data_IF_815966754378
#
_entry.id   IF_815966754378
#
_cell.length_a   1.000
_cell.length_b   1.000
_cell.length_c   1.000
_cell.angle_alpha   90.00
_cell.angle_beta   90.00
_cell.angle_gamma   90.00
#
_symmetry.space_group_name_H-M   'P 1'
#
loop_
_entity.id
_entity.type
_entity.pdbx_description
1 polymer ?
#
# COMPACT_ATOMS: atom_id res chain seq x y z
N UNK A 1 3.87 12.56 -13.49
CA UNK A 1 3.25 12.86 -12.44
C UNK A 1 3.53 12.80 -11.00
N UNK A 2 4.66 11.83 -10.05
CA UNK A 2 4.62 12.18 -8.76
C UNK A 2 5.74 14.19 -8.41
N UNK A 3 6.92 14.24 -9.39
CA UNK A 3 7.21 15.57 -9.38
C UNK A 3 6.83 16.97 -9.63
N UNK A 4 5.17 16.87 -10.63
CA UNK A 4 4.79 17.81 -11.02
C UNK A 4 3.60 17.82 -9.59
N UNK A 5 3.51 16.94 -9.07
CA UNK A 5 2.57 17.02 -7.73
C UNK A 5 3.32 17.31 -6.47
N UNK A 6 4.23 17.12 -6.21
CA UNK A 6 5.40 17.35 -4.94
C UNK A 6 5.47 18.69 -5.55
N UNK A 7 6.26 19.88 -6.72
CA UNK A 7 6.16 20.81 -7.04
C UNK A 7 5.23 21.88 -6.76
N UNK A 8 3.64 20.74 -6.78
CA UNK A 8 2.51 22.12 -6.81
C UNK A 8 1.98 21.97 -5.12
N UNK A 9 2.16 21.11 -4.55
CA UNK A 9 2.10 21.07 -2.55
C UNK A 9 3.12 21.27 -1.98
N UNK A 10 3.84 22.30 -3.08
CA UNK A 10 5.22 23.10 -2.30
C UNK A 10 6.40 22.38 -1.73
N UNK A 11 6.41 20.97 -1.85
CA UNK A 11 7.58 19.84 -1.43
C UNK A 11 8.56 19.91 -1.55
N UNK A 12 8.90 20.71 -3.42
CA UNK A 12 9.76 20.50 -3.85
C UNK A 12 10.00 22.26 -4.21
N UNK A 13 11.08 23.15 -4.07
CA UNK A 13 11.28 23.98 -4.79
C UNK A 13 11.27 24.06 -6.53
N UNK A 14 11.05 25.35 -6.70
CA UNK A 14 11.05 25.86 -8.40
C UNK A 14 12.17 25.37 -9.22
N UNK A 15 13.53 25.23 -8.40
CA UNK A 15 14.98 24.92 -8.97
C UNK A 15 15.56 23.79 -9.01
N UNK A 16 14.69 22.83 -7.98
CA UNK A 16 14.56 21.74 -8.13
C UNK A 16 13.86 20.59 -9.02
N UNK A 17 12.34 21.24 -8.84
CA UNK A 17 11.49 20.81 -9.81
C UNK A 17 12.24 21.04 -12.06
N UNK A 18 12.77 21.96 -11.96
CA UNK A 18 13.14 22.42 -13.12
C UNK A 18 14.40 21.54 -13.87
N UNK A 19 15.34 21.70 -12.54
CA UNK A 19 16.53 20.25 -12.44
C UNK A 19 15.88 18.96 -12.90
N UNK A 20 15.09 18.65 -12.28
CA UNK A 20 14.26 16.89 -12.49
C UNK A 20 13.95 16.82 -13.21
N UNK A 21 13.27 17.98 -14.04
CA UNK A 21 12.36 17.71 -15.48
C UNK A 21 13.43 17.86 -16.66
N UNK A 22 14.64 18.66 -16.65
CA UNK A 22 15.75 18.78 -17.44
C UNK A 22 16.44 17.54 -17.72
N UNK A 23 16.65 16.62 -16.29
CA UNK A 23 17.77 16.02 -16.18
C UNK A 23 17.43 14.53 -16.32
N UNK A 24 16.03 14.41 -15.91
CA UNK A 24 15.44 12.62 -15.82
C UNK A 24 14.21 12.76 -17.04
N UNK A 25 13.91 13.53 -17.61
CA UNK A 25 13.12 13.11 -18.80
C UNK A 25 11.74 12.50 -18.62
N UNK A 26 11.03 12.51 -17.38
CA UNK A 26 10.10 11.76 -17.04
C UNK A 26 10.65 10.48 -16.17
N UNK A 27 12.04 9.96 -16.19
CA UNK A 27 12.29 8.90 -15.57
C UNK A 27 12.65 9.00 -14.00
N UNK A 28 12.12 8.96 -13.31
CA UNK A 28 11.98 9.09 -11.25
C UNK A 28 12.32 7.69 -10.76
N UNK A 29 11.71 6.57 -10.98
CA UNK A 29 11.95 5.54 -10.59
C UNK A 29 12.97 4.99 -10.86
N UNK A 30 13.26 4.09 -11.88
CA UNK A 30 14.30 3.40 -12.35
C UNK A 30 15.26 4.61 -13.06
N UNK A 31 16.12 4.92 -13.05
CA UNK A 31 17.61 5.90 -13.09
C UNK A 31 18.43 5.45 -13.45
N UNK A 32 18.64 5.80 -14.58
CA UNK A 32 19.96 4.92 -15.26
C UNK A 32 21.09 5.44 -14.26
N UNK A 33 21.71 4.90 -13.57
CA UNK A 33 23.16 5.01 -12.74
C UNK A 33 24.58 5.60 -13.97
N UNK A 34 24.44 5.78 -14.53
CA UNK A 34 25.17 6.67 -15.55
C UNK A 34 24.97 7.87 -15.60
N UNK A 35 23.68 8.43 -15.60
CA UNK A 35 23.43 9.89 -15.24
C UNK A 35 23.57 10.18 -13.68
N UNK A 36 24.27 10.49 -13.44
CA UNK A 36 25.06 11.00 -12.52
C UNK A 36 23.93 12.67 -11.89
N UNK A 37 23.46 13.58 -13.14
CA UNK A 37 22.72 14.34 -12.82
C UNK A 37 21.67 14.16 -12.30
N UNK A 38 20.63 13.60 -13.02
CA UNK A 38 19.52 12.97 -12.41
C UNK A 38 19.60 12.05 -11.30
N UNK A 39 20.32 11.17 -11.12
CA UNK A 39 20.38 10.52 -9.84
C UNK A 39 20.63 11.40 -8.63
N UNK A 40 21.51 12.83 -8.44
CA UNK A 40 21.16 13.60 -7.66
C UNK A 40 20.05 14.39 -7.38
N UNK A 41 19.52 14.45 -8.56
CA UNK A 41 18.52 15.52 -8.08
C UNK A 41 17.57 14.52 -7.02
N UNK A 42 17.28 13.36 -7.98
CA UNK A 42 16.26 11.87 -7.41
C UNK A 42 16.74 12.34 -6.15
N UNK A 43 17.77 12.01 -5.12
CA UNK A 43 18.30 12.13 -3.96
C UNK A 43 17.62 13.52 -3.24
N UNK A 44 17.93 14.26 -4.19
CA UNK A 44 17.73 15.78 -3.11
C UNK A 44 16.02 16.08 -2.94
N UNK A 45 15.42 15.26 -3.90
CA UNK A 45 14.16 15.10 -4.11
C UNK A 45 13.34 13.80 -3.30
N UNK A 46 14.24 12.94 -2.82
CA UNK A 46 13.77 12.23 -1.81
C UNK A 46 14.39 12.27 -0.11
N UNK A 47 15.10 13.84 -0.49
CA UNK A 47 16.04 14.43 1.22
C UNK A 47 14.07 15.07 1.31
N UNK A 48 13.94 15.92 0.66
CA UNK A 48 12.85 16.91 0.75
C UNK A 48 11.85 15.87 0.83
N UNK A 49 10.96 14.62 1.28
CA UNK A 49 9.85 14.34 1.59
C UNK A 49 10.36 13.44 2.45
N UNK A 50 11.38 12.96 2.92
CA UNK A 50 12.04 12.09 3.82
C UNK A 50 11.41 11.72 5.31
N UNK A 51 10.98 12.98 6.02
CA UNK A 51 10.08 12.77 6.64
C UNK A 51 8.65 13.15 6.71
N UNK A 52 7.86 12.87 6.04
CA UNK A 52 6.62 13.14 5.11
C UNK A 52 6.08 12.03 5.12
N UNK A 53 4.98 11.68 5.95
CA UNK A 53 4.11 10.27 5.42
C UNK A 53 3.71 10.32 3.73
N UNK A 54 4.10 9.31 2.73
CA UNK A 54 3.78 9.76 1.34
C UNK A 54 2.11 9.52 0.92
N UNK A 55 1.67 8.74 2.15
CA UNK A 55 -0.26 8.45 1.79
C UNK A 55 -1.05 9.72 2.52
N UNK A 56 -0.65 10.35 3.00
CA UNK A 56 -0.87 11.91 3.40
C UNK A 56 -0.06 12.85 3.58
N UNK A 57 0.16 13.83 2.98
CA UNK A 57 1.66 14.62 2.72
C UNK A 57 1.05 15.50 4.10
N UNK A 58 0.17 15.89 4.53
CA UNK A 58 -0.25 16.91 5.63
C UNK A 58 0.17 15.80 6.95
N UNK A 59 0.79 14.79 6.83
CA UNK A 59 1.01 14.01 7.88
C UNK A 59 2.91 13.30 7.88
N UNK A 60 3.39 13.59 9.64
CA UNK A 60 4.48 13.17 9.48
C UNK A 60 4.81 11.72 9.47
N UNK A 61 6.24 11.39 9.04
CA UNK A 61 6.32 10.22 9.39
C UNK A 61 6.50 9.49 10.28
N UNK A 62 5.56 8.49 10.79
CA UNK A 62 5.58 7.85 12.42
C UNK A 62 6.16 6.59 12.16
N UNK A 63 6.65 5.74 11.25
CA UNK A 63 7.04 4.28 11.53
C UNK A 63 5.44 3.91 10.88
N UNK A 64 5.70 2.08 11.00
CA UNK A 64 4.93 1.21 10.74
C UNK A 64 4.09 0.63 11.99
N UNK A 65 2.87 0.34 12.32
CA UNK A 65 1.97 -0.64 12.87
C UNK A 65 2.44 -1.61 12.70
N UNK A 66 3.76 -2.37 13.48
CA UNK A 66 3.45 -3.89 13.43
C UNK A 66 2.87 -4.44 14.80
N UNK A 67 2.21 -5.61 14.82
CA UNK A 67 2.13 -6.45 15.95
C UNK A 67 3.51 -7.51 16.28
N UNK A 68 4.73 -7.32 15.44
CA UNK A 68 5.32 -7.95 15.96
C UNK A 68 6.83 -7.17 15.33
N UNK A 69 7.89 -7.08 15.65
CA UNK A 69 9.29 -6.57 14.69
C UNK A 69 9.54 -7.25 14.20
N UNK A 70 9.86 -8.01 13.46
CA UNK A 70 10.50 -8.99 12.66
C UNK A 70 11.15 -8.31 11.18
N UNK A 71 12.41 -8.23 11.06
CA UNK A 71 12.95 -7.36 10.38
C UNK A 71 12.37 -7.99 9.05
N UNK A 72 11.73 -7.00 7.99
CA UNK A 72 12.03 -6.65 6.63
C UNK A 72 13.52 -7.13 5.97
N UNK A 73 13.45 -7.58 4.94
CA UNK A 73 14.70 -7.60 3.98
C UNK A 73 15.13 -6.58 3.65
N UNK A 74 16.07 -5.59 3.67
CA UNK A 74 16.85 -4.61 2.63
C UNK A 74 16.94 -3.33 3.42
N UNK A 75 16.45 -2.90 4.08
CA UNK A 75 16.89 -1.97 4.99
C UNK A 75 18.23 -2.18 6.21
N UNK A 76 18.92 -1.40 5.85
CA UNK A 76 19.83 -1.39 7.30
C UNK A 76 19.11 -0.35 7.77
N UNK A 77 18.96 -1.40 9.37
CA UNK A 77 18.23 -0.47 10.23
C UNK A 77 18.43 0.86 10.77
N UNK A 78 17.56 1.83 10.71
CA UNK A 78 17.66 2.64 11.29
C UNK A 78 17.26 3.25 12.48
N UNK A 79 18.07 3.78 13.29
CA UNK A 79 18.13 3.71 14.83
C UNK A 79 16.96 4.60 15.44
N UNK A 80 16.04 4.60 14.41
CA UNK A 80 14.45 5.44 14.95
C UNK A 80 13.75 3.88 15.35
N UNK A 81 13.45 2.57 15.06
CA UNK A 81 12.90 1.44 14.64
C UNK A 81 12.71 1.25 16.05
N UNK A 82 14.01 0.74 16.92
CA UNK A 82 14.05 0.12 18.54
C UNK A 82 13.59 1.04 19.53
N UNK A 83 12.86 2.18 19.28
CA UNK A 83 12.72 3.30 20.53
C UNK A 83 10.72 3.34 20.39
N UNK A 84 10.14 2.44 19.13
CA UNK A 84 8.43 2.70 19.51
C UNK A 84 7.90 1.93 20.29
N UNK A 85 8.36 1.44 21.07
CA UNK A 85 7.86 0.31 22.60
C UNK A 85 8.40 1.45 23.91
N UNK A 86 8.60 3.09 23.84
CA UNK A 86 8.43 3.95 25.07
C UNK A 86 7.24 4.65 24.40
N UNK A 87 6.38 4.95 25.14
CA UNK A 87 5.49 5.76 25.09
C UNK A 87 5.95 7.39 24.86
N UNK A 88 5.22 7.50 23.52
CA UNK A 88 5.54 8.84 23.02
C UNK A 88 5.03 9.36 23.74
N UNK A 89 6.01 10.72 23.82
CA UNK A 89 5.73 11.96 24.69
C UNK A 89 4.34 12.44 24.13
N UNK A 90 3.53 12.87 25.02
CA UNK A 90 2.03 13.37 25.14
C UNK A 90 2.27 14.11 24.04
N UNK A 91 3.15 15.00 23.18
CA UNK A 91 3.88 16.48 22.58
C UNK A 91 4.55 15.85 21.37
N UNK A 92 4.62 14.21 20.92
CA UNK A 92 5.20 13.69 19.49
C UNK A 92 4.01 14.74 19.07
N UNK A 93 4.50 14.69 17.22
CA UNK A 93 3.77 14.41 15.94
C UNK A 93 2.83 13.31 16.10
N UNK A 94 3.84 12.38 16.52
CA UNK A 94 3.45 11.16 16.20
C UNK A 94 2.79 10.67 17.47
N UNK A 95 1.92 10.91 18.58
CA UNK A 95 0.84 10.62 19.28
C UNK A 95 -0.44 11.07 18.83
N UNK A 96 -0.73 11.49 17.53
CA UNK A 96 -2.43 11.49 17.16
C UNK A 96 -2.17 10.82 16.14
N UNK A 97 -1.78 9.99 15.34
CA UNK A 97 -1.14 9.45 13.59
C UNK A 97 -2.36 8.24 13.06
N UNK A 98 -2.25 8.27 11.90
CA UNK A 98 -2.86 6.82 11.41
C UNK A 98 -2.44 5.83 12.15
N UNK A 99 -1.20 5.63 12.47
CA UNK A 99 -0.48 4.39 13.06
C UNK A 99 -1.40 4.20 13.81
N UNK A 100 -1.64 5.03 15.40
CA UNK A 100 -2.52 4.57 16.13
C UNK A 100 -3.77 3.91 15.97
N UNK A 101 -4.44 4.48 14.55
CA UNK A 101 -5.58 3.80 14.77
C UNK A 101 -5.21 2.28 14.51
N UNK A 102 -3.82 1.97 13.35
CA UNK A 102 -3.64 0.56 12.97
C UNK A 102 -3.32 -0.25 14.33
N UNK A 103 -3.02 0.34 15.42
CA UNK A 103 -2.38 -0.38 16.46
C UNK A 103 -3.77 -0.70 17.04
N UNK A 104 -4.50 0.04 17.33
CA UNK A 104 -6.03 -0.30 17.69
C UNK A 104 -6.73 -1.87 16.87
N UNK A 105 -6.62 -1.02 15.31
CA UNK A 105 -7.26 -2.24 14.32
C UNK A 105 -6.71 -3.36 15.17
N UNK A 106 -5.05 -3.78 15.00
CA UNK A 106 -4.55 -5.16 15.88
C UNK A 106 -5.51 -5.55 17.07
N UNK A 107 -5.28 -4.51 17.73
CA UNK A 107 -5.43 -5.13 19.26
C UNK A 107 -7.50 -5.81 19.14
N UNK A 108 -7.88 -4.57 18.18
CA UNK A 108 -9.28 -5.42 18.22
C UNK A 108 -9.72 -6.45 17.42
N UNK A 109 -8.82 -6.85 16.61
CA UNK A 109 -9.06 -8.04 15.70
C UNK A 109 -8.20 -9.39 15.85
N UNK A 110 -7.14 -8.99 17.09
CA UNK A 110 -6.54 -10.27 17.86
C UNK A 110 -7.12 -10.43 19.38
N UNK A 111 -8.49 -9.54 19.68
CA UNK A 111 -9.09 -10.03 20.74
C UNK A 111 -9.90 -11.14 20.47
N UNK A 112 -9.84 -12.13 21.64
CA UNK A 112 -10.74 -13.31 21.64
C UNK A 112 -11.98 -12.87 21.34
N UNK A 113 -12.93 -12.93 21.91
CA UNK A 113 -14.18 -12.22 21.98
C UNK A 113 -14.43 -11.61 20.33
N UNK A 114 -13.60 -10.80 19.82
CA UNK A 114 -14.09 -10.64 18.67
C UNK A 114 -13.93 -11.74 17.50
N UNK A 115 -12.86 -12.44 17.97
CA UNK A 115 -12.51 -13.39 16.85
C UNK A 115 -13.33 -14.57 16.51
N UNK A 116 -14.08 -14.97 18.20
CA UNK A 116 -15.19 -15.82 18.32
C UNK A 116 -16.61 -15.36 17.35
N UNK A 117 -16.66 -13.69 17.94
CA UNK A 117 -17.70 -13.13 17.10
C UNK A 117 -17.51 -13.31 15.41
N UNK A 118 -17.01 -13.33 15.09
CA UNK A 118 -16.24 -12.94 13.61
C UNK A 118 -16.24 -14.68 12.95
N UNK A 119 -16.72 -15.69 13.66
CA UNK A 119 -16.63 -16.87 13.82
C UNK A 119 -14.85 -17.26 12.85
N UNK A 120 -13.64 -16.66 13.69
CA UNK A 120 -12.53 -17.15 13.06
C UNK A 120 -12.38 -18.40 13.78
N UNK A 121 -12.36 -19.45 12.84
CA UNK A 121 -11.44 -20.46 13.21
C UNK A 121 -10.01 -20.47 13.88
N UNK A 122 -10.04 -20.79 14.91
CA UNK A 122 -9.05 -21.09 16.06
C UNK A 122 -8.28 -22.51 15.75
N UNK A 123 -7.30 -22.44 15.36
CA UNK A 123 -6.55 -23.94 14.91
C UNK A 123 -5.59 -23.92 16.41
N UNK A 124 -5.88 -25.39 16.86
CA UNK A 124 -4.78 -25.64 17.71
C UNK A 124 -3.75 -26.13 17.26
N UNK A 125 -2.18 -25.23 17.47
CA UNK A 125 -0.93 -25.75 17.36
C UNK A 125 -0.70 -27.06 17.87
N UNK A 126 -0.57 -27.95 16.96
CA UNK A 126 -0.11 -29.26 17.32
C UNK A 126 1.10 -29.22 17.55
N UNK A 127 2.00 -29.05 18.46
CA UNK A 127 2.72 -28.94 19.05
C UNK A 127 4.09 -29.98 18.11
N UNK A 128 4.49 -29.60 17.00
CA UNK A 128 5.53 -29.93 16.59
C UNK A 128 6.93 -30.43 17.19
N UNK A 129 6.86 -31.06 17.84
CA UNK A 129 7.65 -31.42 18.87
C UNK A 129 8.31 -33.04 18.40
N UNK A 130 7.72 -33.90 18.23
CA UNK A 130 7.10 -35.26 18.27
C UNK A 130 7.43 -35.54 16.55
N UNK A 131 7.50 -35.30 15.63
CA UNK A 131 7.63 -36.28 14.86
C UNK A 131 9.06 -36.23 13.61
N UNK A 132 9.77 -36.91 14.24
CA UNK A 132 11.17 -37.01 13.61
C UNK A 132 10.93 -37.31 11.75
N UNK A 133 11.92 -36.34 11.07
CA UNK A 133 12.62 -36.85 9.88
C UNK A 133 12.07 -37.67 9.34
N UNK A 134 10.86 -37.83 8.16
CA UNK A 134 10.60 -38.38 6.94
C UNK A 134 9.83 -38.09 5.84
N UNK A 135 11.00 -38.18 4.79
CA UNK A 135 10.58 -37.75 3.60
C UNK A 135 9.00 -37.98 2.84
N UNK A 136 8.11 -37.54 2.39
CA UNK A 136 6.80 -37.09 1.58
C UNK A 136 6.50 -35.87 1.18
N UNK A 137 7.00 -34.56 0.54
CA UNK A 137 6.49 -33.41 0.62
C UNK A 137 5.66 -32.83 -0.97
N UNK A 138 6.39 -33.65 -2.08
CA UNK A 138 6.06 -33.98 -3.44
C UNK A 138 4.70 -34.44 -3.70
N UNK A 139 3.59 -35.86 -2.97
CA UNK A 139 2.60 -35.50 -3.61
C UNK A 139 1.84 -35.09 -3.48
N UNK A 140 1.25 -33.66 -2.61
CA UNK A 140 0.25 -33.23 -2.03
C UNK A 140 0.59 -31.83 -3.22
N UNK A 141 1.49 -31.19 -3.54
CA UNK A 141 1.31 -30.38 -4.56
C UNK A 141 0.93 -30.47 -5.79
N UNK A 142 1.05 -31.43 -6.30
CA UNK A 142 0.34 -32.12 -7.84
C UNK A 142 -1.27 -32.22 -7.84
N UNK A 143 -1.74 -32.47 -6.58
CA UNK A 143 -3.17 -32.73 -6.56
C UNK A 143 -3.89 -31.57 -6.12
N UNK A 144 -3.08 -30.16 -5.74
CA UNK A 144 -3.96 -28.69 -5.63
C UNK A 144 -3.63 -28.59 -7.05
N UNK A 145 -2.85 -28.40 -8.25
CA UNK A 145 -2.60 -27.36 -9.17
C UNK A 145 -3.37 -28.15 -10.30
N UNK A 146 -3.70 -29.18 -10.24
CA UNK A 146 -4.59 -30.41 -11.11
C UNK A 146 -5.85 -30.34 -11.52
N UNK A 147 -6.29 -29.54 -10.69
CA UNK A 147 -8.13 -29.66 -11.44
C UNK A 147 -8.90 -28.01 -11.39
N UNK A 148 -9.17 -27.17 -12.42
CA UNK A 148 -9.10 -25.96 -12.80
C UNK A 148 -10.63 -25.80 -12.85
N UNK A 149 -11.43 -26.69 -12.09
CA UNK A 149 -12.80 -26.99 -12.06
C UNK A 149 -13.52 -26.52 -10.54
N UNK A 150 -14.10 -25.54 -9.92
CA UNK A 150 -14.96 -25.76 -8.78
C UNK A 150 -14.04 -24.62 -7.68
N UNK A 151 -14.00 -23.27 -7.81
CA UNK A 151 -13.33 -22.52 -7.06
C UNK A 151 -14.03 -22.03 -5.97
N UNK A 152 -15.24 -23.26 -5.63
CA UNK A 152 -16.29 -22.59 -3.78
C UNK A 152 -15.66 -23.63 -3.41
N UNK A 153 -14.99 -24.80 -3.44
CA UNK A 153 -14.57 -25.75 -2.53
C UNK A 153 -13.13 -25.67 -2.04
N UNK A 154 -12.41 -24.20 -2.34
CA UNK A 154 -10.93 -24.31 -1.94
C UNK A 154 -10.96 -24.25 -0.52
N UNK A 155 -11.70 -24.02 0.63
CA UNK A 155 -11.69 -23.46 1.69
C UNK A 155 -11.91 -24.76 2.39
N UNK A 156 -12.15 -25.55 1.78
CA UNK A 156 -12.18 -27.16 2.57
C UNK A 156 -11.00 -28.30 2.68
N UNK A 157 -10.02 -28.04 1.82
CA UNK A 157 -8.53 -28.27 1.69
C UNK A 157 -7.78 -27.56 1.93
N UNK A 158 -7.68 -26.60 2.90
CA UNK A 158 -6.48 -25.80 3.73
C UNK A 158 -6.46 -26.74 4.59
N UNK A 159 -4.69 -27.15 4.79
CA UNK A 159 -4.43 -28.10 5.81
C UNK A 159 -4.95 -26.85 7.28
N UNK A 160 -5.56 -27.59 8.05
CA UNK A 160 -5.33 -26.95 9.61
C UNK A 160 -4.54 -26.15 9.81
N UNK A 161 -4.23 -25.51 9.49
CA UNK A 161 -2.95 -24.34 9.75
C UNK A 161 -3.51 -23.28 10.51
N UNK A 162 -2.41 -22.82 11.69
CA UNK A 162 -2.82 -21.65 12.98
C UNK A 162 -3.24 -20.60 11.79
N UNK A 163 -4.46 -20.07 11.97
CA UNK A 163 -3.99 -18.41 12.10
C UNK A 163 -3.32 -18.21 13.18
N UNK A 164 -2.50 -17.04 12.95
CA UNK A 164 -1.31 -16.21 13.83
C UNK A 164 -2.16 -14.87 14.13
N UNK A 165 -1.52 -14.39 14.55
CA UNK A 165 -2.09 -12.88 14.45
C UNK A 165 -2.70 -12.33 13.94
N UNK A 166 -3.62 -11.49 13.50
CA UNK A 166 -3.70 -10.85 12.41
C UNK A 166 -3.13 -9.65 11.83
N UNK A 167 -2.98 -9.93 10.43
CA UNK A 167 -1.87 -9.16 9.90
C UNK A 167 -2.77 -8.12 9.02
N UNK A 168 -2.62 -6.47 8.93
CA UNK A 168 -3.20 -5.92 7.98
C UNK A 168 -2.62 -5.99 6.34
N UNK A 169 -1.86 -5.87 6.32
CA UNK A 169 -0.79 -6.41 5.01
C UNK A 169 0.51 -7.65 4.86
N UNK A 170 0.00 -8.44 4.27
CA UNK A 170 0.91 -9.50 4.35
C UNK A 170 1.79 -9.60 2.93
N UNK A 171 2.95 -8.77 2.97
CA UNK A 171 3.93 -8.94 1.97
C UNK A 171 5.08 -9.91 1.93
N UNK A 172 4.54 -11.46 2.62
CA UNK A 172 4.88 -12.47 1.87
C UNK A 172 4.16 -13.23 1.11
N UNK A 173 3.51 -12.67 0.80
CA UNK A 173 2.63 -13.57 -0.28
C UNK A 173 2.88 -13.32 -1.31
N UNK A 174 3.05 -14.65 -2.35
CA UNK A 174 3.63 -14.52 -3.72
C UNK A 174 2.55 -14.50 -4.32
N UNK A 175 3.11 -13.17 -5.22
CA UNK A 175 2.09 -12.70 -6.31
C UNK A 175 3.31 -12.83 -7.19
N UNK A 176 2.25 -12.37 -8.78
CA UNK A 176 3.20 -11.37 -10.11
C UNK A 176 2.80 -10.70 -10.62
N UNK A 177 2.93 -9.33 -10.40
CA UNK A 177 2.19 -8.36 -11.33
C UNK A 177 2.33 -8.59 -13.18
N UNK A 178 1.19 -9.16 -13.34
CA UNK A 178 0.71 -9.22 -14.67
C UNK A 178 0.25 -8.40 -15.49
N UNK A 179 -0.71 -7.51 -15.00
CA UNK A 179 -1.33 -6.41 -15.20
C UNK A 179 -0.62 -4.74 -15.13
N UNK A 180 -0.35 -3.77 -15.91
CA UNK A 180 0.35 -2.79 -15.56
C UNK A 180 -1.00 -1.95 -15.61
N UNK A 181 -1.76 -2.05 -16.12
CA UNK A 181 -2.85 -0.70 -16.42
C UNK A 181 -4.56 -0.96 -16.47
N UNK A 182 -5.49 -0.44 -15.91
CA UNK A 182 -6.47 -1.02 -15.61
C UNK A 182 -8.15 -0.74 -16.72
N UNK A 183 -7.30 0.40 -17.87
CA UNK A 183 -7.60 1.02 -19.03
C UNK A 183 -8.65 0.06 -19.51
N UNK A 184 -8.22 -1.64 -20.10
CA UNK A 184 -8.94 -1.86 -21.05
C UNK A 184 -10.08 -2.44 -20.24
N UNK A 185 -10.67 -2.65 -18.43
CA UNK A 185 -11.10 -3.48 -17.95
C UNK A 185 -12.32 -2.26 -18.36
N UNK A 186 -11.81 -0.73 -17.66
CA UNK A 186 -12.76 0.41 -17.60
C UNK A 186 -13.49 0.06 -18.99
N UNK A 187 -12.82 0.12 -19.82
CA UNK A 187 -13.39 0.14 -21.21
C UNK A 187 -14.56 -1.02 -21.88
N UNK A 188 -14.17 -1.89 -21.00
CA UNK A 188 -15.14 -3.57 -21.35
C UNK A 188 -16.04 -3.19 -20.67
N UNK A 189 -16.02 -2.84 -19.54
CA UNK A 189 -17.15 -2.55 -18.45
C UNK A 189 -18.07 -1.68 -18.79
N UNK A 190 -17.73 0.12 -19.66
CA UNK A 190 -18.70 0.58 -19.93
C UNK A 190 -19.15 0.56 -20.69
N UNK A 191 -18.75 -0.16 -22.20
CA UNK A 191 -19.25 -0.73 -22.86
C UNK A 191 -20.27 -1.85 -22.67
N UNK A 192 -20.55 -2.57 -21.56
CA UNK A 192 -21.76 -2.97 -20.96
C UNK A 192 -23.10 -2.04 -19.93
N UNK A 193 -22.58 -0.57 -19.92
CA UNK A 193 -23.26 -0.12 -19.36
C UNK A 193 -22.94 0.10 -17.42
N UNK A 194 -21.85 -0.50 -16.86
CA UNK A 194 -21.46 -0.12 -16.07
C UNK A 194 -21.22 1.00 -15.55
N UNK A 195 -21.41 1.71 -14.32
CA UNK A 195 -20.93 2.94 -13.81
C UNK A 195 -19.93 2.70 -13.04
N UNK A 196 -18.64 3.68 -13.28
CA UNK A 196 -17.58 3.48 -12.39
C UNK A 196 -17.52 5.12 -11.76
N UNK A 197 -17.06 5.03 -10.51
CA UNK A 197 -16.86 6.43 -9.52
C UNK A 197 -15.12 6.32 -9.61
N UNK A 198 -14.60 6.77 -9.81
CA UNK A 198 -12.89 6.85 -9.23
C UNK A 198 -12.70 8.18 -8.45
N UNK A 199 -12.07 8.17 -7.38
CA UNK A 199 -11.89 9.14 -6.52
C UNK A 199 -10.61 9.00 -6.12
N UNK A 200 -9.83 10.03 -5.63
CA UNK A 200 -8.62 10.19 -4.97
C UNK A 200 -8.58 11.18 -3.82
N UNK A 201 -7.54 11.23 -3.09
CA UNK A 201 -6.87 11.96 -1.86
C UNK A 201 -6.33 13.03 -2.39
N UNK A 202 -6.74 13.83 -2.79
CA UNK A 202 -5.70 14.95 -2.60
C UNK A 202 -4.36 15.44 -2.41
N UNK A 203 -4.08 14.55 -1.11
CA UNK A 203 -3.10 14.22 -0.68
C UNK A 203 -1.87 13.07 -1.13
N UNK A 204 -2.56 12.05 -1.19
CA UNK A 204 -1.39 11.26 -1.45
C UNK A 204 -0.49 11.13 -2.48
N UNK A 205 0.43 11.22 -1.93
CA UNK A 205 1.69 11.20 -2.63
C UNK A 205 1.93 9.94 -3.75
N UNK A 206 1.61 8.93 -3.27
CA UNK A 206 2.28 7.76 -3.71
C UNK A 206 1.00 7.31 -4.83
N UNK A 207 -0.37 7.56 -4.82
CA UNK A 207 -0.64 8.14 -6.04
C UNK A 207 -1.70 9.11 -6.17
N UNK A 208 -0.59 10.19 -6.87
CA UNK A 208 -1.17 11.49 -6.96
C UNK A 208 -2.21 11.44 -8.05
N UNK A 209 -3.72 12.46 -7.48
CA UNK A 209 -5.22 12.52 -8.22
C UNK A 209 -4.59 13.00 -9.65
N UNK A 210 -3.61 14.05 -9.83
CA UNK A 210 -3.32 14.35 -11.24
C UNK A 210 -2.94 13.10 -11.83
N UNK A 211 -2.29 11.74 -11.69
CA UNK A 211 -1.96 10.32 -12.15
C UNK A 211 -3.63 9.96 -12.53
N UNK A 212 -4.50 10.02 -11.57
CA UNK A 212 -5.81 9.59 -11.76
C UNK A 212 -6.36 10.21 -12.96
N UNK A 213 -6.16 11.54 -12.95
CA UNK A 213 -7.07 12.84 -13.61
C UNK A 213 -6.57 12.45 -15.17
N UNK A 214 -5.29 12.25 -15.40
CA UNK A 214 -4.48 12.29 -16.59
C UNK A 214 -5.16 11.07 -17.30
N UNK A 215 -4.89 9.58 -16.51
CA UNK A 215 -5.93 8.50 -17.11
C UNK A 215 -7.28 8.48 -16.99
N UNK A 216 -7.94 9.09 -16.36
CA UNK A 216 -9.39 9.44 -16.78
C UNK A 216 -9.50 10.14 -18.37
N UNK A 217 -8.73 11.09 -18.28
CA UNK A 217 -9.04 12.12 -19.44
C UNK A 217 -8.41 10.35 -20.73
N UNK A 218 -7.44 10.14 -20.91
CA UNK A 218 -7.29 9.07 -21.78
C UNK A 218 -8.20 7.70 -21.94
N UNK A 219 -9.18 8.42 -21.60
CA UNK A 219 -10.94 7.68 -21.45
C UNK A 219 -11.40 8.10 -22.46
N UNK A 220 -11.21 9.08 -23.06
CA UNK A 220 -11.86 10.03 -23.97
C UNK A 220 -13.38 9.67 -24.37
N UNK A 221 -14.26 10.13 -23.04
CA UNK A 221 -15.24 9.98 -23.08
C UNK A 221 -16.02 11.32 -23.09
N UNK A 222 -16.94 11.43 -23.80
CA UNK A 222 -17.83 12.51 -23.80
C UNK A 222 -17.82 13.05 -22.65
N UNK A 223 -17.55 14.45 -22.10
CA UNK A 223 -17.81 15.23 -20.51
C UNK A 223 -19.28 15.31 -20.74
N UNK A 224 -20.56 14.81 -20.18
CA UNK A 224 -21.98 15.52 -19.81
C UNK A 224 -22.33 16.30 -18.70
N UNK A 225 -20.93 16.28 -17.63
CA UNK A 225 -21.44 17.42 -16.37
C UNK A 225 -19.43 18.12 -16.59
N UNK A 226 -19.68 19.31 -16.38
CA UNK A 226 -18.06 19.83 -16.14
C UNK A 226 -17.62 19.92 -15.09
N UNK A 227 -16.49 19.77 -14.84
CA UNK A 227 -15.58 19.95 -13.67
C UNK A 227 -15.91 20.78 -12.56
N UNK A 228 -16.45 20.67 -11.16
CA UNK A 228 -17.27 21.39 -10.59
C UNK A 228 -16.69 20.81 -9.34
N UNK A 229 -16.59 22.23 -7.87
CA UNK A 229 -16.71 21.38 -6.69
C UNK A 229 -17.92 20.47 -6.24
N UNK A 230 -17.78 20.07 -5.15
CA UNK A 230 -18.62 19.15 -3.94
C UNK A 230 -18.53 19.27 -3.03
N UNK A 231 -19.38 19.97 -2.27
CA UNK A 231 -19.83 20.12 -1.02
C UNK A 231 -20.75 19.11 -0.22
N UNK A 232 -20.10 18.86 1.40
CA UNK A 232 -20.53 18.23 2.14
C UNK A 232 -21.07 19.39 3.78
N UNK A 233 -22.12 19.81 4.32
CA UNK A 233 -22.51 20.50 5.22
C UNK A 233 -21.92 21.43 5.26
N UNK A 234 -21.84 22.49 3.52
CA UNK A 234 -21.91 23.81 3.47
C UNK A 234 -20.05 24.01 2.87
N UNK A 235 -19.52 22.66 3.17
CA UNK A 235 -18.25 23.20 3.20
C UNK A 235 -17.26 22.19 1.65
N UNK A 236 -16.72 23.13 1.22
CA UNK A 236 -16.08 22.52 -0.41
C UNK A 236 -15.35 21.36 0.22
N UNK A 237 -15.24 19.86 -0.66
CA UNK A 237 -15.17 18.43 -0.03
C UNK A 237 -13.52 18.18 -0.93
N UNK A 238 -14.32 18.64 -2.00
CA UNK A 238 -13.09 18.76 -3.36
C UNK A 238 -14.04 19.33 -4.90
#
# INVERSE_FOLDING_TARGET
MLIPFAHGMGLISDELYESLERNCEGEYMIVDPSNAECSNDVEAYSQCISGIQTAQILEPLCGFASPKPHQFFGERRSLYDEEAELLLPEQSPCASNRVDGYRLSYRWLDDDGVREALRVKKVELFNYKSYGRTRNFLPIMEKIFGDNRNQENVLEFLPQGSIGPWIRCNYTLPYTSTITDSYQYYVKLSTKGYRSLIYSGDHDLIVPFLGTQAWIKSLNYSIVDDWRSWTVEGQVAG
#
